data_IF_208675185138
#
_entry.id   IF_208675185138
#
_cell.length_a   1.000
_cell.length_b   1.000
_cell.length_c   1.000
_cell.angle_alpha   90.00
_cell.angle_beta   90.00
_cell.angle_gamma   90.00
#
_symmetry.space_group_name_H-M   'P 1'
#
loop_
_entity.id
_entity.type
_entity.pdbx_description
1 polymer ?
#
# COMPACT_ATOMS: atom_id res chain seq x y z
N UNK A 1 15.29 -63.28 -24.86
CA UNK A 1 14.15 -63.93 -23.89
C UNK A 1 13.32 -63.00 -23.78
N UNK A 2 12.23 -62.42 -24.31
CA UNK A 2 10.97 -63.58 -24.06
C UNK A 2 10.04 -64.04 -22.35
N UNK A 3 9.04 -62.91 -22.32
CA UNK A 3 8.39 -63.34 -21.28
C UNK A 3 7.72 -62.18 -20.68
N UNK A 4 6.57 -61.99 -20.26
CA UNK A 4 5.15 -62.32 -20.63
C UNK A 4 4.02 -61.59 -20.08
N UNK A 5 3.23 -61.20 -21.24
CA UNK A 5 1.78 -60.47 -20.89
C UNK A 5 1.32 -61.05 -19.17
N UNK A 6 0.84 -60.62 -18.45
CA UNK A 6 -0.62 -60.85 -17.52
C UNK A 6 -1.02 -59.63 -17.38
N UNK A 7 -2.38 -59.97 -17.83
CA UNK A 7 -3.92 -59.23 -17.51
C UNK A 7 -4.76 -59.33 -15.93
N UNK A 8 -4.37 -58.33 -15.78
CA UNK A 8 -6.15 -58.98 -15.06
C UNK A 8 -6.91 -57.70 -14.34
N UNK A 9 -7.97 -57.34 -14.94
CA UNK A 9 -8.94 -56.24 -14.68
C UNK A 9 -9.41 -56.95 -13.21
N UNK A 10 -9.60 -55.88 -12.82
CA UNK A 10 -10.42 -55.58 -11.05
C UNK A 10 -11.34 -54.39 -11.65
N UNK A 11 -12.13 -54.69 -12.10
CA UNK A 11 -13.32 -53.04 -11.76
C UNK A 11 -13.94 -53.40 -11.17
N UNK A 12 -14.09 -52.43 -9.88
CA UNK A 12 -14.80 -52.63 -8.78
C UNK A 12 -14.83 -50.32 -8.82
N UNK A 13 -15.70 -49.75 -10.01
CA UNK A 13 -17.69 -49.61 -9.26
C UNK A 13 -17.76 -49.41 -7.84
N UNK A 14 -17.74 -47.58 -7.50
CA UNK A 14 -18.08 -47.40 -6.05
C UNK A 14 -17.58 -47.06 -5.27
N UNK A 15 -16.92 -45.70 -5.99
CA UNK A 15 -16.92 -44.97 -4.82
C UNK A 15 -17.08 -43.43 -5.30
N UNK A 16 -18.39 -42.54 -5.49
CA UNK A 16 -19.39 -41.95 -5.76
C UNK A 16 -19.10 -41.06 -4.99
N UNK A 17 -18.86 -39.58 -5.31
CA UNK A 17 -18.77 -38.49 -3.99
C UNK A 17 -17.39 -38.12 -3.70
N UNK A 18 -16.33 -36.99 -3.65
CA UNK A 18 -15.40 -36.82 -3.02
C UNK A 18 -14.31 -36.03 -4.58
N UNK A 19 -14.40 -34.91 -4.11
CA UNK A 19 -13.79 -33.62 -4.77
C UNK A 19 -12.04 -34.03 -4.83
N UNK A 20 -12.11 -33.58 -6.38
CA UNK A 20 -10.55 -33.86 -6.71
C UNK A 20 -9.74 -32.70 -5.97
N UNK A 21 -8.80 -33.00 -5.39
CA UNK A 21 -7.61 -32.11 -4.53
C UNK A 21 -6.54 -33.01 -5.25
N UNK A 22 -5.90 -32.20 -6.20
CA UNK A 22 -4.26 -32.21 -7.14
C UNK A 22 -2.97 -31.72 -6.72
N UNK A 23 -1.90 -32.75 -6.20
CA UNK A 23 -1.28 -31.64 -6.41
C UNK A 23 -0.57 -31.21 -5.20
N UNK A 24 0.39 -32.09 -4.78
CA UNK A 24 1.54 -32.18 -4.01
C UNK A 24 2.46 -30.75 -3.04
N UNK A 25 2.77 -31.09 -2.10
CA UNK A 25 3.70 -30.25 -1.13
C UNK A 25 3.87 -30.25 0.47
N UNK A 26 5.16 -31.23 0.45
CA UNK A 26 5.79 -31.94 1.51
C UNK A 26 6.64 -31.31 2.45
N UNK A 27 6.37 -30.46 4.12
CA UNK A 27 7.05 -29.90 4.94
C UNK A 27 7.93 -28.88 4.88
N UNK A 28 7.59 -27.77 6.08
CA UNK A 28 7.99 -27.39 7.10
C UNK A 28 7.45 -26.43 7.82
N UNK A 29 7.54 -27.14 9.18
CA UNK A 29 7.17 -26.06 10.12
C UNK A 29 7.54 -24.67 10.79
N UNK A 30 7.10 -23.93 10.44
CA UNK A 30 7.40 -21.97 11.51
C UNK A 30 6.58 -22.14 11.96
N UNK A 31 6.37 -21.26 12.90
CA UNK A 31 5.81 -21.11 14.15
C UNK A 31 4.95 -19.47 13.87
N UNK A 32 3.40 -19.63 14.04
CA UNK A 32 2.33 -19.14 14.42
C UNK A 32 3.04 -17.46 15.12
N UNK A 33 3.25 -16.54 14.64
CA UNK A 33 3.08 -15.09 15.20
C UNK A 33 2.67 -13.99 14.48
N UNK A 34 1.79 -12.72 14.58
CA UNK A 34 1.32 -11.92 14.44
C UNK A 34 0.69 -11.50 12.85
N UNK A 35 -0.27 -12.46 12.37
CA UNK A 35 -1.43 -11.56 11.54
C UNK A 35 -1.79 -10.14 12.48
N UNK A 36 -1.04 -9.16 12.28
CA UNK A 36 -1.68 -7.71 12.79
C UNK A 36 -2.78 -7.83 11.93
N UNK A 37 -3.68 -7.59 12.69
CA UNK A 37 -5.44 -7.14 11.93
C UNK A 37 -4.74 -6.09 11.06
N UNK A 38 -5.07 -5.98 9.91
CA UNK A 38 -4.95 -4.53 9.11
C UNK A 38 -6.24 -3.86 9.92
N UNK A 39 -5.92 -2.80 10.77
CA UNK A 39 -6.98 -1.78 11.34
C UNK A 39 -6.91 -1.43 9.17
N UNK A 40 -8.18 -0.95 9.46
CA UNK A 40 -8.76 -0.31 8.25
C UNK A 40 -8.22 1.09 8.17
N UNK A 41 -6.99 1.55 7.75
CA UNK A 41 -6.38 2.63 7.78
C UNK A 41 -7.83 3.72 6.84
N UNK A 42 -8.05 4.69 8.03
CA UNK A 42 -8.70 5.21 7.20
C UNK A 42 -7.29 6.59 6.43
N UNK A 43 -7.89 6.45 5.01
CA UNK A 43 -7.16 7.97 4.32
C UNK A 43 -7.83 9.15 4.52
N UNK A 44 -7.33 10.30 4.57
CA UNK A 44 -8.07 11.30 4.46
C UNK A 44 -6.88 11.93 3.35
N UNK A 45 -7.67 13.08 2.84
CA UNK A 45 -7.41 13.66 1.73
C UNK A 45 -7.35 15.24 2.19
N UNK A 46 -6.21 16.05 1.92
CA UNK A 46 -6.31 17.48 1.42
C UNK A 46 -6.07 18.50 0.54
N UNK A 47 -6.49 18.91 0.30
CA UNK A 47 -6.51 19.71 -1.14
C UNK A 47 -5.68 21.22 -0.69
N UNK A 48 -4.46 21.37 -0.93
CA UNK A 48 -4.28 22.89 -1.19
C UNK A 48 -3.12 23.53 -2.00
N UNK A 49 -2.73 25.03 -1.98
CA UNK A 49 -1.50 25.60 -2.69
C UNK A 49 -0.44 25.35 -1.75
N UNK A 50 1.04 24.74 -2.50
CA UNK A 50 1.97 24.68 -1.71
C UNK A 50 2.56 25.91 -1.68
N UNK A 51 2.91 26.43 -0.66
CA UNK A 51 3.21 27.67 0.05
C UNK A 51 4.98 27.69 0.46
N UNK A 52 5.24 27.01 0.59
CA UNK A 52 6.95 26.62 0.93
C UNK A 52 7.22 25.09 0.66
N UNK A 53 8.22 24.98 0.10
CA UNK A 53 8.94 23.29 0.22
C UNK A 53 10.62 23.41 1.37
N UNK A 54 10.40 22.98 2.13
CA UNK A 54 11.21 22.92 3.45
C UNK A 54 12.56 21.80 3.37
N UNK A 55 13.60 21.84 3.40
CA UNK A 55 14.43 20.45 3.28
C UNK A 55 15.66 20.90 4.16
N UNK A 56 15.61 19.84 4.95
CA UNK A 56 16.43 20.11 5.86
C UNK A 56 17.32 18.01 6.49
N UNK A 57 18.29 18.13 6.40
CA UNK A 57 19.21 16.89 6.68
C UNK A 57 18.28 15.74 5.46
N UNK A 58 18.40 16.71 4.58
CA UNK A 58 18.15 15.75 3.44
C UNK A 58 16.43 15.05 3.71
N UNK A 59 15.64 15.13 4.24
CA UNK A 59 14.28 15.29 4.53
C UNK A 59 13.81 16.33 3.89
N UNK A 60 12.67 16.11 3.28
CA UNK A 60 11.57 17.20 2.16
C UNK A 60 10.07 17.17 3.15
N UNK A 61 9.88 18.72 3.36
CA UNK A 61 8.73 18.61 3.68
C UNK A 61 7.90 19.59 2.95
N UNK A 62 6.60 19.68 2.62
CA UNK A 62 5.49 20.56 2.09
C UNK A 62 4.94 21.17 3.25
N UNK A 63 5.02 22.48 3.25
CA UNK A 63 3.70 23.87 3.71
C UNK A 63 2.87 23.85 2.57
N UNK A 64 1.87 23.54 2.86
CA UNK A 64 0.55 23.62 1.61
C UNK A 64 -0.50 24.63 2.49
N UNK A 65 -1.87 25.40 2.34
CA UNK A 65 -2.92 26.06 2.32
C UNK A 65 -4.23 25.53 1.62
N UNK A 66 -4.75 25.07 2.20
CA UNK A 66 -6.34 25.19 1.94
C UNK A 66 -7.09 26.15 1.59
N UNK A 67 -7.98 26.37 0.85
CA UNK A 67 -8.94 27.26 0.12
C UNK A 67 -9.14 27.88 1.42
N UNK A 68 -9.49 27.56 2.28
CA UNK A 68 -9.93 28.48 3.82
C UNK A 68 -9.21 28.90 4.71
N UNK A 69 -7.41 28.78 3.95
CA UNK A 69 -6.28 29.72 4.53
C UNK A 69 -5.78 28.58 6.02
N UNK A 70 -6.07 27.99 6.40
CA UNK A 70 -5.68 26.75 6.73
C UNK A 70 -4.38 26.45 6.22
N UNK A 71 -2.89 26.18 7.31
CA UNK A 71 -2.21 25.61 7.36
C UNK A 71 -1.43 24.73 7.10
N UNK A 72 -1.15 23.31 6.82
CA UNK A 72 -0.46 22.22 7.08
C UNK A 72 0.87 21.73 6.84
N UNK A 73 1.57 21.28 7.34
CA UNK A 73 2.97 20.70 6.73
C UNK A 73 2.73 19.11 6.67
N UNK A 74 3.41 18.80 5.97
CA UNK A 74 3.46 17.25 5.54
C UNK A 74 4.28 16.93 5.14
N UNK A 75 5.68 15.70 5.75
CA UNK A 75 6.91 15.40 5.82
C UNK A 75 6.58 14.08 4.14
N UNK A 76 7.90 14.66 3.31
CA UNK A 76 8.27 13.27 2.72
C UNK A 76 8.93 12.35 2.89
N UNK A 77 8.79 11.23 3.34
CA UNK A 77 9.11 9.93 3.20
C UNK A 77 9.62 9.69 2.67
N UNK A 78 10.96 8.07 2.63
CA UNK A 78 11.20 6.93 1.63
C UNK A 78 10.06 7.02 0.61
N UNK A 79 8.90 6.59 1.38
CA UNK A 79 7.39 5.64 0.89
C UNK A 79 6.58 6.05 0.47
N UNK A 80 7.01 8.26 0.51
CA UNK A 80 6.03 8.91 -0.35
C UNK A 80 5.44 8.56 -1.78
N UNK A 81 4.22 8.17 -2.20
CA UNK A 81 4.37 8.02 -3.64
C UNK A 81 4.09 10.16 -4.28
N UNK A 82 4.95 9.99 -4.94
CA UNK A 82 5.17 11.63 -5.34
C UNK A 82 4.11 11.51 -7.13
N UNK A 83 3.02 11.71 -7.16
CA UNK A 83 2.44 11.85 -8.88
C UNK A 83 2.59 13.31 -9.39
N UNK A 84 3.42 13.50 -9.86
CA UNK A 84 3.81 15.15 -11.35
C UNK A 84 4.35 15.10 -11.91
N UNK A 85 3.69 16.07 -13.08
CA UNK A 85 4.06 16.04 -14.55
C UNK A 85 5.69 16.71 -14.47
N UNK A 86 5.79 17.21 -13.72
CA UNK A 86 7.15 18.30 -13.34
C UNK A 86 7.57 18.10 -11.87
N UNK A 87 9.04 18.84 -11.58
CA UNK A 87 8.85 19.22 -10.61
C UNK A 87 8.15 19.89 -9.22
N UNK A 88 7.75 19.66 -8.05
CA UNK A 88 6.36 20.39 -7.44
C UNK A 88 7.33 21.72 -7.25
N UNK A 89 6.56 22.71 -7.38
CA UNK A 89 7.24 23.85 -7.35
C UNK A 89 6.10 25.04 -6.38
N UNK A 90 6.08 25.85 -5.85
CA UNK A 90 5.73 26.56 -5.17
C UNK A 90 4.50 27.07 -5.92
N UNK A 91 3.87 27.48 -5.69
CA UNK A 91 1.89 27.71 -6.34
C UNK A 91 1.33 26.89 -6.93
N UNK A 92 1.84 25.18 -6.62
CA UNK A 92 1.33 24.50 -7.57
C UNK A 92 0.16 23.76 -6.82
N UNK A 93 -1.18 23.47 -7.25
CA UNK A 93 -2.10 22.94 -6.25
C UNK A 93 -1.82 21.23 -6.31
N UNK A 94 -2.05 20.53 -5.13
CA UNK A 94 -1.56 19.38 -4.49
C UNK A 94 -2.76 18.75 -3.72
N UNK A 95 -2.99 17.64 -4.41
CA UNK A 95 -4.00 16.75 -3.12
C UNK A 95 -3.10 16.18 -2.61
N UNK A 96 -2.86 16.26 -1.09
CA UNK A 96 -1.83 15.31 -0.21
C UNK A 96 -3.28 13.76 0.42
N UNK A 97 -2.68 12.80 0.25
CA UNK A 97 -3.35 11.91 1.10
C UNK A 97 -2.47 10.91 1.94
N UNK A 98 -2.95 11.34 3.34
CA UNK A 98 -2.50 10.71 4.75
C UNK A 98 -3.27 9.85 5.60
N UNK A 99 -2.68 9.10 6.96
CA UNK A 99 -3.20 8.20 7.60
C UNK A 99 -4.65 9.17 8.69
N UNK A 100 -4.95 10.71 8.39
CA UNK A 100 -5.79 10.99 8.98
C UNK A 100 -5.15 11.55 10.82
N UNK A 101 -3.73 10.96 10.80
CA UNK A 101 -3.21 11.52 11.84
C UNK A 101 -2.51 12.81 11.69
N UNK A 102 -2.48 14.07 13.03
CA UNK A 102 -1.74 15.13 12.45
C UNK A 102 -1.13 15.24 13.85
N UNK A 103 -0.37 16.40 13.97
CA UNK A 103 0.19 16.72 15.17
C UNK A 103 -0.64 18.11 15.77
N UNK A 104 -1.03 17.95 17.14
CA UNK A 104 -1.55 19.17 17.34
C UNK A 104 -0.91 20.39 17.65
N UNK A 105 0.53 20.46 16.72
CA UNK A 105 1.42 21.97 16.36
C UNK A 105 0.33 23.15 15.68
N UNK A 106 1.02 24.17 15.38
CA UNK A 106 0.46 25.11 14.40
C UNK A 106 1.52 25.92 13.96
N UNK A 107 1.32 25.13 12.64
CA UNK A 107 0.78 24.47 11.69
C UNK A 107 0.67 22.79 12.21
N UNK A 108 -0.43 22.27 11.74
CA UNK A 108 -0.33 21.25 12.13
C UNK A 108 0.59 20.09 11.42
N UNK A 109 0.94 19.09 11.54
CA UNK A 109 2.10 18.55 10.84
C UNK A 109 1.44 16.75 10.70
N UNK A 110 1.91 16.34 9.36
CA UNK A 110 1.60 14.76 9.16
C UNK A 110 2.65 14.13 8.56
N UNK A 111 2.54 12.81 7.97
CA UNK A 111 3.12 12.21 7.09
C UNK A 111 2.35 12.00 5.71
N UNK A 112 2.88 12.32 4.58
CA UNK A 112 2.28 12.13 3.13
C UNK A 112 2.65 10.46 3.23
N UNK A 113 1.51 10.11 2.15
CA UNK A 113 1.53 9.00 1.75
C UNK A 113 1.21 9.21 0.17
N UNK A 114 0.48 9.77 -0.10
CA UNK A 114 0.40 9.66 -1.44
C UNK A 114 0.56 11.91 -1.63
N UNK A 115 1.54 12.51 -2.81
CA UNK A 115 0.78 13.79 -3.29
C UNK A 115 1.11 13.81 -4.86
N UNK A 116 -0.12 13.95 -4.93
CA UNK A 116 -0.74 14.34 -6.13
C UNK A 116 -0.95 15.72 -6.81
N UNK A 117 0.38 16.38 -7.90
CA UNK A 117 0.24 17.90 -8.22
C UNK A 117 -0.63 17.90 -9.56
N UNK A 118 -1.87 18.68 -9.17
CA UNK A 118 -2.95 18.83 -10.04
C UNK A 118 -1.95 20.22 -11.11
N UNK A 119 -2.14 19.31 -12.34
CA UNK A 119 -1.60 20.89 -13.26
C UNK A 119 -2.40 22.07 -13.46
N UNK A 120 -2.26 23.52 -12.52
CA UNK A 120 -2.85 24.53 -12.72
C UNK A 120 -2.47 25.17 -14.50
#
# INVERSE_FOLDING_TARGET
MKAKIFVVFFISFMCFTGFCNNVYGLTNAVPENEQKEVKKDKYEMVTGKIKKIIVKDKKRSLLIADEKGNEYIFHIGEYTIVTTFDELKIGDEVDIIFNGILTMSIPPQGNAIIINALKV
#
